data_IF_553536849232
#
_entry.id   IF_553536849232
#
_cell.length_a   1.000
_cell.length_b   1.000
_cell.length_c   1.000
_cell.angle_alpha   90.00
_cell.angle_beta   90.00
_cell.angle_gamma   90.00
#
_symmetry.space_group_name_H-M   'P 1'
#
loop_
_entity.id
_entity.type
_entity.pdbx_description
1 polymer ?
#
# COMPACT_ATOMS: atom_id res chain seq x y z
N UNK A 1 8.57 4.16 -17.60
CA UNK A 1 10.04 4.10 -17.03
C UNK A 1 10.45 4.21 -16.01
N UNK A 2 9.47 5.00 -15.43
CA UNK A 2 10.11 6.12 -13.99
C UNK A 2 9.64 5.67 -12.51
N UNK A 3 8.19 5.08 -12.93
CA UNK A 3 7.14 4.89 -11.81
C UNK A 3 7.43 4.45 -10.63
N UNK A 4 8.86 3.90 -10.49
CA UNK A 4 9.59 3.24 -9.08
C UNK A 4 9.98 4.49 -8.87
N UNK A 5 10.23 5.67 -9.11
CA UNK A 5 11.21 7.07 -8.94
C UNK A 5 9.56 7.77 -7.69
N UNK A 6 8.75 7.36 -8.02
CA UNK A 6 7.26 7.55 -7.46
C UNK A 6 7.33 7.52 -5.84
N UNK A 7 7.66 6.04 -5.36
CA UNK A 7 7.95 5.58 -4.38
C UNK A 7 8.96 6.29 -2.90
N UNK A 8 10.01 6.44 -3.92
CA UNK A 8 11.14 7.18 -2.98
C UNK A 8 10.33 8.52 -2.40
N UNK A 9 9.59 9.44 -3.13
CA UNK A 9 8.39 9.91 -1.41
C UNK A 9 7.81 9.76 -0.12
N UNK A 10 7.64 7.98 -0.84
CA UNK A 10 6.61 7.20 0.75
C UNK A 10 7.89 6.20 1.34
N UNK A 11 8.54 5.74 0.89
CA UNK A 11 9.23 4.79 0.99
C UNK A 11 10.72 4.86 1.51
N UNK A 12 11.14 6.04 0.77
CA UNK A 12 12.62 6.90 1.15
C UNK A 12 13.54 5.88 -0.30
N UNK A 13 13.06 4.60 -0.46
CA UNK A 13 14.06 3.88 -1.46
C UNK A 13 13.41 3.73 -3.00
N UNK A 14 13.63 3.32 -3.62
CA UNK A 14 13.16 2.82 -4.78
C UNK A 14 12.47 1.58 -4.70
N UNK A 15 11.20 1.33 -5.16
CA UNK A 15 10.29 0.03 -5.20
C UNK A 15 9.11 0.21 -5.61
N UNK A 16 8.89 -1.33 -5.84
CA UNK A 16 7.45 -1.73 -6.61
C UNK A 16 6.57 -0.87 -5.52
N UNK A 17 5.31 -0.32 -6.02
CA UNK A 17 3.71 0.04 -5.50
C UNK A 17 3.22 -1.17 -5.64
N UNK A 18 2.29 -1.34 -4.71
CA UNK A 18 1.02 -2.28 -4.26
C UNK A 18 0.71 -2.57 -5.99
N UNK A 19 0.31 -1.59 -6.61
CA UNK A 19 -0.41 -1.97 -8.36
C UNK A 19 0.41 -2.83 -8.84
N UNK A 20 2.06 -2.57 -8.81
CA UNK A 20 2.64 -3.20 -9.53
C UNK A 20 2.96 -4.49 -9.27
N UNK A 21 2.65 -5.10 -8.36
CA UNK A 21 2.58 -6.23 -7.30
C UNK A 21 1.08 -7.04 -7.03
N UNK A 22 0.12 -6.58 -7.56
CA UNK A 22 -1.03 -6.90 -7.82
C UNK A 22 -1.42 -7.95 -8.86
N UNK A 23 -0.44 -8.43 -9.75
CA UNK A 23 -0.30 -9.27 -10.44
C UNK A 23 0.63 -10.54 -10.41
N UNK A 24 1.79 -10.15 -9.32
CA UNK A 24 3.08 -11.33 -8.57
C UNK A 24 2.53 -11.71 -7.44
N UNK A 25 3.06 -13.09 -7.35
CA UNK A 25 3.08 -14.16 -5.99
C UNK A 25 2.68 -13.26 -4.80
N UNK A 26 1.81 -13.71 -4.46
CA UNK A 26 1.13 -13.26 -2.65
C UNK A 26 2.72 -12.86 -1.66
N UNK A 27 3.76 -14.13 -1.91
CA UNK A 27 5.00 -13.64 -1.25
C UNK A 27 5.69 -13.14 -1.17
N UNK A 28 5.36 -11.99 -2.54
CA UNK A 28 6.10 -11.03 -2.70
C UNK A 28 5.83 -9.78 -1.92
N UNK A 29 4.42 -9.28 -1.93
CA UNK A 29 3.94 -8.88 -0.63
C UNK A 29 4.12 -9.12 0.75
N UNK A 30 4.07 -10.49 1.34
CA UNK A 30 4.45 -10.18 2.11
C UNK A 30 5.55 -10.12 3.10
N UNK A 31 6.91 -9.95 2.22
CA UNK A 31 7.85 -9.28 2.68
C UNK A 31 7.70 -7.33 2.64
N UNK A 32 6.75 -7.02 2.58
CA UNK A 32 6.56 -5.52 2.27
C UNK A 32 5.64 -4.90 2.70
N UNK A 33 4.53 -5.41 3.19
CA UNK A 33 3.73 -5.00 3.99
C UNK A 33 2.98 -5.51 5.14
N UNK A 34 2.99 -4.63 5.82
CA UNK A 34 2.45 -5.42 7.68
C UNK A 34 1.22 -6.37 7.78
N UNK A 35 0.53 -5.75 6.75
CA UNK A 35 -0.76 -6.11 6.75
C UNK A 35 -1.16 -6.50 4.93
N UNK A 36 -1.63 -7.86 5.05
CA UNK A 36 -2.46 -8.22 3.06
C UNK A 36 -3.64 -8.69 3.28
N UNK A 37 -4.39 -8.50 3.04
CA UNK A 37 -6.22 -9.17 2.48
C UNK A 37 -6.20 -8.99 1.24
N UNK A 38 -6.73 -10.17 0.72
CA UNK A 38 -7.26 -10.10 -0.86
C UNK A 38 -8.72 -10.38 -0.66
N UNK A 39 -9.95 -9.23 -1.64
CA UNK A 39 -11.09 -9.39 -1.56
C UNK A 39 -11.05 -9.68 -3.16
N UNK A 40 -12.04 -10.46 -3.68
CA UNK A 40 -11.78 -10.20 -4.89
C UNK A 40 -10.23 -10.37 -5.99
N UNK A 41 -10.24 -9.45 -6.63
CA UNK A 41 -9.30 -8.88 -7.87
C UNK A 41 -8.64 -7.70 -6.85
N UNK A 42 -8.96 -7.17 -5.67
CA UNK A 42 -8.26 -6.58 -5.24
C UNK A 42 -7.49 -6.85 -3.62
N UNK A 43 -6.31 -6.26 -3.39
CA UNK A 43 -5.47 -6.61 -2.37
C UNK A 43 -5.17 -5.06 -1.39
N UNK A 44 -5.43 -5.56 -0.19
CA UNK A 44 -5.88 -4.38 0.67
C UNK A 44 -4.28 -4.41 1.55
N UNK A 45 -3.92 -3.54 1.95
CA UNK A 45 -2.61 -3.54 2.36
C UNK A 45 -2.31 -2.40 3.36
N UNK A 46 -1.26 -2.71 4.73
CA UNK A 46 -0.90 -1.48 5.27
C UNK A 46 0.74 -1.35 5.25
N UNK A 47 1.42 -0.27 5.42
CA UNK A 47 2.38 -0.03 5.60
C UNK A 47 2.94 0.90 6.01
N UNK A 48 3.75 0.84 6.72
CA UNK A 48 4.93 2.30 7.48
C UNK A 48 5.70 3.11 6.07
N UNK A 49 5.15 4.27 6.27
CA UNK A 49 6.29 5.21 5.19
C UNK A 49 6.68 6.12 5.32
N UNK A 50 8.56 5.51 5.53
CA UNK A 50 9.20 6.67 6.30
C UNK A 50 9.78 7.61 6.00
N UNK A 51 9.75 7.73 4.79
CA UNK A 51 10.00 9.61 4.04
C UNK A 51 8.46 10.48 4.29
N UNK A 52 7.80 9.80 4.45
CA UNK A 52 6.91 10.93 4.39
C UNK A 52 6.58 11.89 5.02
N UNK A 53 5.97 13.30 5.40
CA UNK A 53 6.01 14.01 6.51
C UNK A 53 7.51 14.83 6.68
N UNK A 54 8.31 14.73 5.97
CA UNK A 54 9.61 15.07 5.91
C UNK A 54 10.23 14.03 7.21
N UNK A 55 10.31 13.29 6.73
CA UNK A 55 10.52 11.80 6.84
C UNK A 55 10.18 11.53 8.57
N UNK A 56 9.04 11.96 8.98
CA UNK A 56 8.47 11.80 10.28
C UNK A 56 7.84 10.52 9.94
N UNK A 57 7.44 9.93 9.28
CA UNK A 57 6.71 9.08 8.88
C UNK A 57 5.66 8.88 8.77
N UNK A 58 4.50 8.20 8.25
CA UNK A 58 3.07 7.81 8.64
C UNK A 58 2.80 6.41 8.10
N UNK A 59 1.58 5.87 9.03
CA UNK A 59 1.07 4.59 8.15
C UNK A 59 0.16 4.93 7.89
N UNK A 60 0.14 4.37 6.10
CA UNK A 60 -0.81 4.30 4.88
C UNK A 60 -1.40 3.16 4.96
N UNK A 61 -2.78 2.70 4.72
CA UNK A 61 -4.03 1.96 4.09
C UNK A 61 -3.45 2.28 2.61
N UNK A 62 -3.57 1.16 1.82
CA UNK A 62 -3.31 1.09 0.19
C UNK A 62 -4.87 -0.25 -0.19
N UNK A 63 -5.02 0.24 -1.04
CA UNK A 63 -5.98 -0.37 -1.62
C UNK A 63 -5.48 -0.77 -3.39
N UNK A 64 -5.20 -1.84 -3.94
CA UNK A 64 -5.11 -1.78 -5.46
C UNK A 64 -6.23 -2.68 -6.24
N UNK A 65 -6.20 -2.59 -7.49
CA UNK A 65 -7.42 -3.37 -7.87
C UNK A 65 -7.03 -3.40 -10.20
N UNK A 66 -6.82 -4.53 -10.76
CA UNK A 66 -7.24 -4.33 -11.36
C UNK A 66 -8.23 -3.41 -12.75
N UNK A 67 -8.03 -2.84 -13.57
CA UNK A 67 -9.07 -2.38 -14.44
C UNK A 67 -9.09 -3.54 -15.42
N UNK A 68 -10.39 -3.77 -15.68
CA UNK A 68 -10.81 -5.03 -16.60
C UNK A 68 -11.78 -4.00 -17.61
N UNK A 69 -11.19 -4.78 -19.00
CA UNK A 69 -12.49 -4.51 -20.14
C UNK A 69 -13.50 -5.12 -20.12
N UNK A 70 -14.32 -5.07 -21.15
CA UNK A 70 -15.57 -5.65 -21.42
C UNK A 70 -15.90 -7.22 -21.39
N UNK A 71 -14.32 -7.42 -22.00
CA UNK A 71 -14.29 -9.17 -22.42
C UNK A 71 -13.47 -9.80 -20.89
N UNK A 72 -13.40 -9.00 -19.58
CA UNK A 72 -12.34 -9.40 -18.81
C UNK A 72 -10.73 -9.30 -18.92
N UNK A 73 -10.37 -8.86 -20.02
CA UNK A 73 -8.69 -8.26 -20.12
C UNK A 73 -8.20 -7.04 -19.09
N UNK A 74 -7.37 -7.36 -18.61
CA UNK A 74 -6.62 -6.75 -17.83
C UNK A 74 -6.42 -5.57 -18.92
N UNK A 75 -6.77 -4.48 -18.34
CA UNK A 75 -6.33 -2.84 -19.45
C UNK A 75 -5.79 -2.04 -18.40
N UNK A 76 -5.43 -1.95 -17.44
CA UNK A 76 -4.67 -1.31 -16.13
C UNK A 76 -4.92 -1.77 -14.99
N UNK A 77 -4.40 -0.85 -13.75
CA UNK A 77 -4.61 -0.86 -12.43
C UNK A 77 -5.14 0.83 -11.76
N UNK A 78 -5.50 0.50 -10.76
CA UNK A 78 -5.94 1.61 -9.98
C UNK A 78 -5.10 1.21 -8.51
N UNK A 79 -4.60 2.43 -8.02
CA UNK A 79 -4.41 2.41 -6.32
C UNK A 79 -4.95 3.65 -5.83
N UNK A 80 -5.45 3.15 -4.56
CA UNK A 80 -5.69 4.56 -3.49
C UNK A 80 -4.78 4.46 -2.25
N UNK A 81 -4.20 5.25 -1.74
CA UNK A 81 -3.48 5.49 -0.55
C UNK A 81 -3.89 6.40 0.11
N UNK A 82 -3.68 5.62 1.26
CA UNK A 82 -4.98 6.71 2.52
C UNK A 82 -3.85 6.82 4.01
N UNK A 83 -3.35 8.19 3.99
CA UNK A 83 -2.99 8.12 5.46
C UNK A 83 -3.86 7.47 6.72
N UNK A 84 -3.19 6.76 7.79
CA UNK A 84 -4.19 6.28 8.56
C UNK A 84 -3.21 6.03 9.89
N UNK A 85 -2.56 7.17 9.95
CA UNK A 85 -1.17 7.32 11.18
C UNK A 85 -2.36 8.17 12.43
N UNK A 86 -3.19 8.67 11.86
CA UNK A 86 -4.15 9.45 12.96
C UNK A 86 -4.89 8.31 14.16
N UNK A 87 -5.15 6.99 12.96
CA UNK A 87 -6.27 6.17 13.63
C UNK A 87 -5.35 5.13 14.44
N UNK A 88 -4.17 4.57 13.60
CA UNK A 88 -3.17 3.61 14.51
C UNK A 88 -2.28 4.35 16.00
N UNK A 89 -2.34 5.64 15.97
CA UNK A 89 -1.97 6.26 16.74
C UNK A 89 -2.48 6.25 18.11
N UNK A 90 -4.33 7.22 17.66
CA UNK A 90 -4.97 6.91 18.82
C UNK A 90 -5.79 5.32 18.97
N UNK A 91 -5.66 4.34 18.58
CA UNK A 91 -5.79 3.12 18.66
C UNK A 91 -4.77 2.93 19.63
N UNK A 92 -3.26 2.80 19.38
CA UNK A 92 -2.31 2.69 20.33
C UNK A 92 -2.35 3.27 21.84
N UNK A 93 -2.82 4.39 21.81
CA UNK A 93 -2.75 5.37 22.51
C UNK A 93 -4.12 4.51 23.64
N UNK A 94 -5.10 4.06 23.21
CA UNK A 94 -6.64 3.62 23.90
C UNK A 94 -5.83 2.72 24.40
N UNK A 95 -4.71 1.32 23.73
CA UNK A 95 -4.54 0.14 23.70
C UNK A 95 -3.44 -0.15 25.62
N UNK A 96 -2.31 1.08 25.59
CA UNK A 96 -1.92 1.71 26.17
C UNK A 96 -2.76 2.07 27.53
N UNK A 97 -3.67 2.64 27.65
CA UNK A 97 -4.61 3.12 29.13
C UNK A 97 -5.45 2.29 29.44
N UNK A 98 -6.05 0.73 29.04
CA UNK A 98 -5.92 -0.38 29.34
C UNK A 98 -5.39 -1.26 30.14
#
# INVERSE_FOLDING_TARGET
KDHLYGAVPFYGEQRAYLLDLIFEPELNLSSKYDFIKKKGNSFYVEVFTPALYNNKGAYVWAIASPLLDSEGNVIGAIESIRDINEFKTTEKALRESE
#
